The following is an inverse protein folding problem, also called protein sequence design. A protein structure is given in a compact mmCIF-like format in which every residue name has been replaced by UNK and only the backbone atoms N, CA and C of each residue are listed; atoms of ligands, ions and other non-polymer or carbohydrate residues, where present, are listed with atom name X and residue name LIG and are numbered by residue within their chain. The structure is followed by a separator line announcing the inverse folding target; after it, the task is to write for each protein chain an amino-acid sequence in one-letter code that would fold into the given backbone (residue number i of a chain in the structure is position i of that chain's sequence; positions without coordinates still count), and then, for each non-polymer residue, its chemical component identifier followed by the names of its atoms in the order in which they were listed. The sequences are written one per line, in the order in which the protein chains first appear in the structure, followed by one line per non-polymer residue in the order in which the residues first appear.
data_IF_906060150421
#
_entry.id   IF_906060150421
#
_cell.length_a   1.000
_cell.length_b   1.000
_cell.length_c   1.000
_cell.angle_alpha   90.00
_cell.angle_beta   90.00
_cell.angle_gamma   90.00
#
_symmetry.space_group_name_H-M   'P 1'
#
loop_
_entity.id
_entity.type
_entity.pdbx_description
1 polymer ?
#
# COMPACT_ATOMS: atom_id res chain seq x y z
N UNK A 1 -5.92 4.80 2.80
CA UNK A 1 -7.19 4.31 2.71
C UNK A 1 -7.21 2.80 2.13
N UNK A 2 -8.49 2.37 2.43
CA UNK A 2 -8.63 0.95 2.01
C UNK A 2 -7.81 0.54 0.37
N UNK A 3 -7.45 -0.73 0.49
CA UNK A 3 -6.84 -1.35 -1.06
C UNK A 3 -8.37 -1.75 -1.64
N UNK A 4 -8.38 -1.28 -3.29
CA UNK A 4 -9.57 -1.48 -4.01
C UNK A 4 -9.42 -2.42 -5.16
N UNK A 5 -8.23 -2.41 -5.59
CA UNK A 5 -8.32 -3.18 -6.84
C UNK A 5 -6.37 -3.71 -6.79
N UNK A 6 -6.53 -4.80 -7.67
CA UNK A 6 -5.30 -5.49 -8.33
C UNK A 6 -4.35 -4.75 -9.30
N UNK A 7 -3.03 -4.74 -8.76
CA UNK A 7 -2.35 -3.63 -9.66
C UNK A 7 -1.99 -2.60 -8.56
N UNK A 8 -2.31 -2.07 -8.07
CA UNK A 8 -1.87 -0.94 -6.86
C UNK A 8 -0.90 -0.90 -6.53
N UNK A 9 -0.02 0.19 -6.58
CA UNK A 9 1.36 0.50 -6.36
C UNK A 9 1.15 1.47 -4.81
N UNK A 10 1.76 1.02 -3.77
CA UNK A 10 2.72 1.58 -2.73
C UNK A 10 3.53 1.76 -2.47
N UNK A 11 4.03 3.02 -1.73
CA UNK A 11 5.26 3.52 -0.80
C UNK A 11 5.52 3.64 0.40
N UNK A 12 6.02 3.03 1.21
CA UNK A 12 6.44 3.52 1.98
C UNK A 12 7.16 4.60 2.57
N UNK A 13 6.64 5.70 3.55
CA UNK A 13 7.62 6.81 3.30
C UNK A 13 8.44 7.14 4.28
N UNK A 14 8.41 6.32 5.12
CA UNK A 14 9.77 6.31 6.22
C UNK A 14 11.00 4.77 5.65
N UNK A 15 10.63 4.03 5.39
CA UNK A 15 11.90 2.90 5.17
C UNK A 15 11.71 3.08 3.81
N UNK A 16 11.07 3.37 2.33
CA UNK A 16 11.34 3.29 1.35
C UNK A 16 10.40 2.26 0.69
N UNK A 17 10.04 1.04 1.25
CA UNK A 17 9.46 -0.02 0.76
C UNK A 17 8.47 0.34 -0.66
N UNK A 18 8.77 -0.72 -1.26
CA UNK A 18 7.55 -0.66 -2.41
C UNK A 18 6.55 -1.83 -2.74
N UNK A 19 5.66 -2.42 -2.68
CA UNK A 19 4.84 -3.13 -3.33
C UNK A 19 3.37 -3.14 -4.24
N UNK A 20 3.38 -4.00 -4.64
CA UNK A 20 2.02 -4.41 -5.65
C UNK A 20 1.09 -5.28 -4.92
N UNK A 21 -0.21 -4.62 -4.82
CA UNK A 21 -1.29 -5.52 -4.83
C UNK A 21 -1.54 -6.65 -5.72
N UNK A 22 -1.53 -7.98 -5.33
CA UNK A 22 -1.63 -9.23 -6.06
C UNK A 22 -3.14 -9.51 -5.97
N UNK A 23 -3.84 -9.31 -4.67
CA UNK A 23 -5.37 -9.48 -4.21
C UNK A 23 -5.96 -8.26 -3.15
N UNK A 24 -6.54 -7.72 -4.08
CA UNK A 24 -7.34 -6.72 -2.93
C UNK A 24 -8.05 -7.09 -2.11
N UNK A 25 -8.21 -6.06 -1.18
CA UNK A 25 -8.99 -6.55 0.40
C UNK A 25 -9.54 -5.24 1.23
N UNK A 26 -10.61 -4.95 1.25
CA UNK A 26 -10.70 -3.56 1.62
C UNK A 26 -9.94 -2.84 2.89
N UNK A 27 -8.69 -3.83 3.77
CA UNK A 27 -8.00 -2.71 4.97
C UNK A 27 -7.17 -1.99 3.78
N UNK A 28 -6.60 -1.14 5.59
CA UNK A 28 -5.51 -0.56 4.58
C UNK A 28 -4.13 -1.16 4.90
N UNK A 29 -2.72 -0.78 3.51
CA UNK A 29 -1.56 -1.09 4.35
C UNK A 29 -1.06 -0.17 4.93
N UNK A 30 -0.13 -1.15 5.68
CA UNK A 30 0.69 -0.30 6.70
C UNK A 30 2.31 -0.81 6.85
N UNK A 31 2.78 -0.10 7.21
CA UNK A 31 4.35 -0.14 7.06
C UNK A 31 5.35 0.91 8.35
N UNK A 32 5.83 0.23 9.08
CA UNK A 32 6.58 1.35 9.84
C UNK A 32 5.81 1.88 10.75
N UNK A 33 4.41 1.14 10.96
CA UNK A 33 3.21 1.62 11.96
C UNK A 33 2.49 2.77 11.18
N UNK A 34 2.46 2.81 10.08
CA UNK A 34 1.89 3.86 9.12
C UNK A 34 1.38 3.91 8.09
N UNK A 35 0.45 4.02 7.86
CA UNK A 35 -0.41 4.34 6.35
C UNK A 35 0.52 3.95 5.30
N UNK A 36 0.53 3.22 4.43
CA UNK A 36 2.13 3.75 3.17
C UNK A 36 0.52 4.69 1.79
N UNK A 37 1.33 5.11 1.02
CA UNK A 37 1.12 5.91 0.41
C UNK A 37 1.11 4.74 -1.13
N UNK A 38 -0.58 5.48 -1.68
CA UNK A 38 -0.68 4.95 -3.12
C UNK A 38 0.04 6.17 -4.27
N UNK A 39 0.88 5.18 -4.86
CA UNK A 39 1.90 6.12 -6.22
C UNK A 39 1.20 5.76 -7.65
N UNK A 40 0.23 4.54 -7.69
CA UNK A 40 0.15 4.00 -8.64
C UNK A 40 -1.36 3.47 -8.87
#
# INVERSE_FOLDING_TARGET
MPVKNEGEKYRCNICGNEVVVTKAGGGQLVCCGKPMEMIA
#
